data_IF_601391359635
#
_entry.id   IF_601391359635
#
_cell.length_a   1.000
_cell.length_b   1.000
_cell.length_c   1.000
_cell.angle_alpha   90.00
_cell.angle_beta   90.00
_cell.angle_gamma   90.00
#
_symmetry.space_group_name_H-M   'P 1'
#
loop_
_entity.id
_entity.type
_entity.pdbx_description
1 polymer ?
#
# COMPACT_ATOMS: atom_id res chain seq x y z
N UNK A 1 5.93 -61.21 -45.57
CA UNK A 1 6.40 -59.93 -46.29
C UNK A 1 6.29 -58.43 -45.53
N UNK A 2 6.04 -57.78 -44.83
CA UNK A 2 5.96 -56.21 -44.67
C UNK A 2 6.73 -55.56 -44.88
N UNK A 3 7.04 -54.86 -46.16
CA UNK A 3 6.95 -53.91 -46.65
C UNK A 3 7.89 -53.25 -45.53
N UNK A 4 9.02 -53.18 -46.11
CA UNK A 4 10.49 -52.15 -45.27
C UNK A 4 9.80 -50.44 -45.11
N UNK A 5 8.84 -49.81 -46.00
CA UNK A 5 8.59 -48.75 -46.50
C UNK A 5 7.05 -48.59 -45.16
N UNK A 6 6.68 -49.79 -44.98
CA UNK A 6 5.07 -49.22 -44.32
C UNK A 6 5.30 -49.42 -42.64
N UNK A 7 6.58 -50.12 -42.50
CA UNK A 7 7.19 -49.92 -40.92
C UNK A 7 8.18 -48.14 -40.38
N UNK A 8 8.55 -47.76 -41.49
CA UNK A 8 9.35 -46.67 -41.99
C UNK A 8 7.87 -45.14 -41.45
N UNK A 9 7.17 -45.91 -42.28
CA UNK A 9 5.60 -44.37 -42.48
C UNK A 9 5.29 -44.69 -40.99
N UNK A 10 4.84 -46.04 -40.17
CA UNK A 10 4.26 -46.18 -39.09
C UNK A 10 5.30 -45.18 -37.97
N UNK A 11 6.16 -45.34 -37.97
CA UNK A 11 7.70 -44.71 -37.36
C UNK A 11 7.25 -43.32 -37.23
N UNK A 12 6.76 -42.81 -38.20
CA UNK A 12 7.41 -41.25 -38.52
C UNK A 12 6.06 -40.77 -37.95
N UNK A 13 5.09 -41.28 -37.93
CA UNK A 13 3.59 -41.14 -37.40
C UNK A 13 3.27 -41.14 -36.16
N UNK A 14 4.01 -42.06 -35.44
CA UNK A 14 4.09 -42.13 -34.12
C UNK A 14 5.40 -40.74 -33.04
N UNK A 15 6.04 -40.73 -34.31
CA UNK A 15 7.37 -39.69 -33.58
C UNK A 15 6.53 -38.20 -33.83
N UNK A 16 5.50 -38.18 -34.79
CA UNK A 16 5.22 -36.72 -35.03
C UNK A 16 4.12 -36.72 -33.97
N UNK A 17 3.05 -37.75 -33.64
CA UNK A 17 2.14 -37.86 -32.71
C UNK A 17 2.88 -37.47 -31.41
N UNK A 18 3.75 -38.17 -31.17
CA UNK A 18 4.50 -37.72 -29.82
C UNK A 18 4.95 -36.26 -29.78
N UNK A 19 5.67 -35.79 -30.70
CA UNK A 19 5.81 -34.29 -30.80
C UNK A 19 4.86 -33.31 -30.72
N UNK A 20 3.85 -33.45 -31.37
CA UNK A 20 2.35 -32.61 -30.69
C UNK A 20 1.83 -32.71 -29.59
N UNK A 21 2.22 -33.95 -29.59
CA UNK A 21 1.23 -33.87 -27.49
C UNK A 21 2.12 -33.10 -27.07
N UNK A 22 3.59 -33.56 -26.91
CA UNK A 22 4.50 -32.35 -26.11
C UNK A 22 4.06 -30.88 -26.23
N UNK A 23 4.04 -31.18 -27.72
CA UNK A 23 3.61 -29.22 -28.14
C UNK A 23 2.97 -28.53 -27.71
N UNK A 24 1.66 -29.75 -27.60
CA UNK A 24 0.20 -29.10 -27.10
C UNK A 24 0.06 -29.30 -25.72
N UNK A 25 0.73 -29.74 -24.71
CA UNK A 25 0.82 -29.66 -23.22
C UNK A 25 1.61 -28.48 -22.87
N UNK A 26 3.09 -28.51 -23.82
CA UNK A 26 3.35 -26.93 -23.59
C UNK A 26 3.18 -25.77 -23.86
N UNK A 27 2.11 -25.53 -24.60
CA UNK A 27 1.40 -24.69 -24.67
C UNK A 27 0.46 -24.57 -24.01
N UNK A 28 -0.54 -25.91 -23.69
CA UNK A 28 -1.57 -25.48 -22.29
C UNK A 28 -0.89 -25.00 -20.86
N UNK A 29 0.41 -25.32 -20.74
CA UNK A 29 0.95 -24.90 -19.55
C UNK A 29 1.41 -23.36 -19.67
N UNK A 30 1.86 -22.91 -20.73
CA UNK A 30 2.30 -21.74 -20.70
C UNK A 30 0.91 -20.41 -21.00
N UNK A 31 -0.39 -21.23 -21.43
CA UNK A 31 -1.76 -19.90 -21.81
C UNK A 31 -2.31 -20.15 -20.05
N UNK A 32 -1.79 -21.21 -19.57
CA UNK A 32 -2.30 -21.22 -18.01
C UNK A 32 -1.67 -20.49 -16.71
N UNK A 33 -0.49 -20.48 -17.27
CA UNK A 33 0.87 -19.40 -16.56
C UNK A 33 0.38 -18.67 -16.87
N UNK A 34 0.12 -17.68 -17.99
CA UNK A 34 0.22 -16.25 -18.17
C UNK A 34 -1.70 -15.97 -17.86
N UNK A 35 -2.79 -17.13 -18.09
CA UNK A 35 -4.17 -16.43 -17.15
C UNK A 35 -4.06 -16.46 -16.03
N UNK A 36 -3.60 -17.40 -15.17
CA UNK A 36 -3.57 -16.85 -13.79
C UNK A 36 -2.83 -15.80 -13.05
N UNK A 37 -1.53 -15.51 -14.04
CA UNK A 37 -1.24 -13.92 -13.58
C UNK A 37 -1.53 -12.91 -14.11
N UNK A 38 -2.27 -12.84 -14.46
CA UNK A 38 -3.12 -11.73 -15.59
C UNK A 38 -4.20 -11.81 -14.36
N UNK A 39 -4.79 -12.94 -13.92
CA UNK A 39 -5.87 -12.82 -13.10
C UNK A 39 -5.78 -12.50 -11.70
N UNK A 40 -4.64 -13.02 -11.00
CA UNK A 40 -3.56 -12.07 -10.09
C UNK A 40 -3.73 -10.72 -9.89
N UNK A 41 -2.88 -10.23 -10.89
CA UNK A 41 -2.87 -8.80 -11.51
C UNK A 41 -4.12 -8.53 -11.39
N UNK A 42 -5.16 -8.30 -11.93
CA UNK A 42 -7.08 -8.14 -12.02
C UNK A 42 -7.08 -7.79 -10.71
N UNK A 43 -6.96 -8.94 -10.06
CA UNK A 43 -7.21 -9.13 -8.43
C UNK A 43 -7.12 -7.99 -7.34
N UNK A 44 -5.44 -8.20 -7.78
CA UNK A 44 -4.74 -6.90 -7.13
C UNK A 44 -4.81 -5.77 -7.20
N UNK A 45 -5.22 -5.23 -8.57
CA UNK A 45 -5.52 -3.91 -8.90
C UNK A 45 -7.25 -3.61 -8.41
N UNK A 46 -7.84 -4.49 -8.56
CA UNK A 46 -9.34 -4.08 -8.20
C UNK A 46 -8.93 -4.14 -6.32
N UNK A 47 -8.49 -4.52 -5.61
CA UNK A 47 -8.06 -4.50 -4.43
C UNK A 47 -7.45 -3.17 -3.89
N UNK A 48 -6.81 -2.92 -4.30
CA UNK A 48 -5.87 -1.68 -4.92
C UNK A 48 -6.80 -0.27 -5.24
N UNK A 49 -7.38 -0.27 -6.35
CA UNK A 49 -8.61 0.64 -6.22
C UNK A 49 -9.78 0.50 -5.40
N UNK A 50 -10.24 -0.43 -4.65
CA UNK A 50 -10.97 -0.31 -4.09
C UNK A 50 -10.32 0.26 -2.23
N UNK A 51 -9.01 -0.32 -2.07
CA UNK A 51 -8.94 0.98 -1.14
C UNK A 51 -8.30 2.07 -0.79
N UNK A 52 -8.12 2.07 -2.28
CA UNK A 52 -7.63 4.16 -2.71
C UNK A 52 -9.30 4.78 -2.46
N UNK A 53 -10.06 4.48 -3.25
CA UNK A 53 -11.76 4.89 -2.92
C UNK A 53 -12.16 4.95 -1.54
N UNK A 54 -11.82 4.04 -0.93
CA UNK A 54 -12.35 3.61 0.63
C UNK A 54 -11.53 4.69 1.72
N UNK A 55 -10.61 4.96 1.22
CA UNK A 55 -9.53 5.54 2.41
C UNK A 55 -9.88 7.33 2.43
N UNK A 56 -9.93 7.96 2.98
CA UNK A 56 -9.74 9.25 3.17
C UNK A 56 -9.04 9.79 4.40
N UNK A 57 -8.34 10.84 4.17
CA UNK A 57 -7.80 11.11 5.27
C UNK A 57 -7.61 12.99 5.34
N UNK A 58 -8.18 13.32 6.29
CA UNK A 58 -8.27 15.45 6.10
C UNK A 58 -7.80 15.60 7.23
N UNK A 59 -7.27 16.89 7.12
CA UNK A 59 -6.58 18.15 7.73
C UNK A 59 -7.89 19.03 8.29
N UNK A 60 -7.96 18.89 9.91
CA UNK A 60 -9.17 19.33 10.66
C UNK A 60 -8.58 20.26 11.46
N UNK A 61 -7.45 20.87 11.84
CA UNK A 61 -7.05 21.75 12.91
C UNK A 61 -5.56 21.47 13.18
N UNK A 62 -4.63 22.78 13.69
CA UNK A 62 -3.47 22.98 13.97
C UNK A 62 -3.59 23.49 15.36
N UNK A 63 -2.88 23.22 16.19
CA UNK A 63 -2.09 23.76 17.84
C UNK A 63 -1.03 23.83 17.62
N UNK A 64 -0.49 24.62 18.88
CA UNK A 64 1.10 24.96 18.90
C UNK A 64 2.29 23.66 18.65
N UNK A 65 1.18 22.39 18.83
CA UNK A 65 2.17 21.12 18.77
C UNK A 65 1.49 20.28 18.31
N UNK A 66 0.37 20.15 17.68
CA UNK A 66 -0.16 18.79 16.90
C UNK A 66 -1.10 19.72 15.80
N UNK A 67 -0.69 18.62 14.65
CA UNK A 67 -1.52 18.83 12.96
C UNK A 67 -2.39 17.94 13.40
N UNK A 68 -3.78 18.07 13.06
CA UNK A 68 -4.80 17.48 13.48
C UNK A 68 -5.44 16.86 12.33
N UNK A 69 -5.68 15.27 11.95
CA UNK A 69 -6.32 14.63 10.98
C UNK A 69 -7.34 13.79 11.39
N UNK A 70 -8.22 13.87 10.40
CA UNK A 70 -9.59 12.72 10.51
C UNK A 70 -8.95 11.34 9.28
N UNK A 71 -9.26 10.35 9.83
CA UNK A 71 -9.19 9.38 8.89
C UNK A 71 -10.53 8.33 8.70
N UNK A 72 -10.94 8.02 7.93
CA UNK A 72 -12.19 7.28 7.73
C UNK A 72 -12.09 6.33 6.68
N UNK A 73 -13.03 5.58 6.53
CA UNK A 73 -12.98 4.58 5.05
C UNK A 73 -14.47 4.63 5.05
N UNK A 74 -14.70 5.00 3.72
CA UNK A 74 -15.65 5.49 3.11
C UNK A 74 -17.05 4.21 3.21
N UNK A 75 -16.53 3.29 2.63
CA UNK A 75 -17.08 1.86 3.05
C UNK A 75 -17.77 1.67 4.30
N UNK A 76 -17.37 2.13 5.61
CA UNK A 76 -17.99 1.96 6.47
C UNK A 76 -17.60 0.37 7.46
N UNK A 77 -16.66 0.34 7.19
CA UNK A 77 -15.74 -0.91 7.20
C UNK A 77 -14.96 -0.87 8.75
N UNK A 78 -14.94 0.87 9.16
CA UNK A 78 -14.35 1.30 9.95
C UNK A 78 -14.67 2.66 10.83
N UNK A 79 -14.88 2.89 11.91
CA UNK A 79 -14.65 3.90 12.55
C UNK A 79 -13.84 5.11 12.16
N UNK A 80 -14.28 6.45 11.67
CA UNK A 80 -13.41 7.33 11.65
C UNK A 80 -12.76 7.69 13.04
N UNK A 81 -11.34 8.12 13.03
CA UNK A 81 -10.90 8.36 14.16
C UNK A 81 -9.76 9.74 14.11
N UNK A 82 -9.38 10.28 14.58
CA UNK A 82 -8.59 10.94 14.84
C UNK A 82 -6.72 10.78 14.93
N UNK A 83 -6.08 11.36 14.37
CA UNK A 83 -4.94 11.10 13.89
C UNK A 83 -3.84 12.61 14.40
N UNK A 84 -2.75 12.33 15.72
CA UNK A 84 -2.38 13.74 15.85
C UNK A 84 -0.42 13.61 15.48
N UNK A 85 -0.47 14.63 14.46
CA UNK A 85 0.98 14.65 14.25
C UNK A 85 1.83 15.52 14.74
N UNK A 86 2.92 15.38 15.63
CA UNK A 86 3.17 16.34 16.30
C UNK A 86 4.57 17.40 15.56
N UNK A 87 4.13 18.31 15.68
CA UNK A 87 4.76 19.34 14.56
C UNK A 87 6.07 20.41 15.11
N UNK A 88 6.42 19.66 15.91
CA UNK A 88 7.86 20.31 16.70
C UNK A 88 8.64 19.44 16.50
N UNK A 89 8.86 18.15 15.77
CA UNK A 89 9.43 17.41 15.67
C UNK A 89 9.57 17.02 14.09
N UNK A 90 10.63 17.39 13.68
CA UNK A 90 11.02 17.30 11.96
C UNK A 90 11.57 15.79 12.08
N UNK A 91 11.53 14.76 12.84
CA UNK A 91 11.57 13.46 12.71
C UNK A 91 10.82 12.73 12.05
N UNK A 92 10.94 11.62 10.91
CA UNK A 92 9.81 10.83 10.35
C UNK A 92 10.09 9.57 11.11
N UNK A 93 9.89 9.18 12.73
CA UNK A 93 9.87 8.69 13.36
C UNK A 93 8.05 8.19 14.06
N UNK A 94 7.97 7.21 13.85
CA UNK A 94 6.61 6.60 14.53
C UNK A 94 5.48 7.45 15.51
N UNK A 95 6.89 7.47 16.15
CA UNK A 95 6.81 8.02 17.70
C UNK A 95 5.82 9.25 17.58
N UNK A 96 6.03 10.30 16.45
CA UNK A 96 5.06 11.85 16.29
C UNK A 96 3.86 11.86 15.77
N UNK A 97 3.35 10.30 16.16
CA UNK A 97 1.98 9.96 15.25
C UNK A 97 1.39 9.12 16.46
N UNK A 98 -0.20 9.74 16.68
CA UNK A 98 -0.99 9.66 17.62
C UNK A 98 -2.11 8.94 17.03
N UNK A 99 -2.84 8.27 17.75
CA UNK A 99 -4.58 7.77 17.34
C UNK A 99 -5.24 8.96 18.47
N UNK A 100 -5.99 9.44 18.11
CA UNK A 100 -6.77 9.90 19.72
C UNK A 100 -8.13 8.92 19.56
N UNK A 101 -8.37 8.60 20.99
CA UNK A 101 -9.42 7.27 21.64
C UNK A 101 -10.43 8.33 21.88
N UNK A 102 -11.66 9.06 21.54
CA UNK A 102 -12.28 10.06 22.05
C UNK A 102 -13.35 9.19 22.82
N UNK A 103 -13.43 8.04 23.03
CA UNK A 103 -14.20 7.01 23.85
C UNK A 103 -13.68 7.39 25.48
N UNK A 104 -12.31 7.47 25.43
CA UNK A 104 -11.93 7.56 26.95
C UNK A 104 -11.64 8.87 27.50
N UNK A 105 -11.57 9.80 26.64
CA UNK A 105 -11.73 11.72 26.94
C UNK A 105 -12.75 12.04 27.84
N UNK A 106 -12.61 11.95 29.16
CA UNK A 106 -12.93 11.97 30.23
C UNK A 106 -12.83 13.80 30.99
N UNK A 107 -12.20 14.47 29.97
CA UNK A 107 -12.22 15.97 30.53
C UNK A 107 -12.26 17.00 29.26
N UNK A 108 -12.71 16.84 28.26
CA UNK A 108 -13.06 17.58 27.40
C UNK A 108 -11.49 17.95 26.77
N UNK A 109 -10.64 17.64 26.94
CA UNK A 109 -8.90 18.04 26.46
C UNK A 109 -8.56 17.34 25.47
N UNK A 110 -7.82 17.47 24.36
CA UNK A 110 -7.81 15.89 23.87
C UNK A 110 -6.30 15.37 24.56
N UNK A 111 -5.88 14.39 24.14
CA UNK A 111 -4.79 13.50 24.97
C UNK A 111 -3.93 14.53 26.32
N UNK A 112 -5.17 14.55 27.29
CA UNK A 112 -4.93 15.18 28.32
C UNK A 112 -4.85 13.71 29.74
N UNK A 113 -5.30 12.64 29.01
CA UNK A 113 -5.17 11.79 30.18
C UNK A 113 -4.35 10.47 29.61
N UNK A 114 -3.53 9.58 29.78
CA UNK A 114 -3.01 8.19 29.89
C UNK A 114 -3.93 7.18 28.85
N UNK A 115 -3.25 7.20 27.63
CA UNK A 115 -4.21 6.14 26.71
C UNK A 115 -5.61 7.03 25.69
N UNK A 116 -5.75 8.59 25.97
CA UNK A 116 -6.10 8.73 24.93
C UNK A 116 -5.44 9.11 24.01
N UNK A 117 -4.49 9.24 23.90
CA UNK A 117 -3.74 9.47 22.75
C UNK A 117 -2.46 7.90 22.22
N UNK A 118 -2.59 7.46 21.81
CA UNK A 118 -2.10 6.46 21.50
C UNK A 118 -0.92 6.75 20.34
N UNK A 119 0.34 6.23 20.99
CA UNK A 119 1.57 6.94 19.93
C UNK A 119 1.58 5.27 18.89
N UNK A 120 1.43 5.30 17.68
CA UNK A 120 1.73 4.88 16.79
C UNK A 120 3.39 3.90 16.96
N UNK A 121 3.07 2.73 16.66
CA UNK A 121 3.99 1.72 16.42
C UNK A 121 5.32 1.38 15.45
N UNK A 122 5.96 1.30 14.81
CA UNK A 122 6.55 0.85 13.49
C UNK A 122 6.54 -0.52 13.12
N UNK A 123 5.77 -0.79 12.35
CA UNK A 123 5.72 -1.57 11.58
C UNK A 123 6.68 -2.20 10.83
N UNK A 124 7.02 -1.51 10.53
CA UNK A 124 9.10 -1.97 9.39
C UNK A 124 9.33 -1.02 8.94
N UNK A 125 10.73 -1.17 8.50
CA UNK A 125 11.23 -0.45 7.86
C UNK A 125 11.64 -0.87 6.30
N UNK A 126 11.31 -0.28 5.37
CA UNK A 126 11.10 -0.58 4.08
C UNK A 126 12.49 0.01 2.62
N UNK A 127 12.79 -0.54 2.33
CA UNK A 127 14.23 0.67 1.07
C UNK A 127 12.50 0.96 0.46
N UNK A 128 12.90 2.40 0.00
CA UNK A 128 11.42 3.04 -0.91
C UNK A 128 11.65 2.20 -2.75
N UNK A 129 12.48 1.32 -2.96
CA UNK A 129 12.04 1.14 -3.91
C UNK A 129 11.40 -1.12 -4.03
N UNK A 130 10.90 -1.40 -2.81
CA UNK A 130 10.49 -2.13 -2.51
C UNK A 130 8.94 -1.40 -2.05
N UNK A 131 8.64 -0.36 -2.09
CA UNK A 131 7.41 -0.15 -1.54
C UNK A 131 6.48 0.51 -3.26
N UNK A 132 5.31 0.11 -3.64
CA UNK A 132 4.79 -0.06 -4.79
C UNK A 132 3.72 1.65 -4.82
N UNK A 133 3.01 1.61 -5.81
CA UNK A 133 2.32 3.03 -5.81
C UNK A 133 1.50 2.45 -7.05
N UNK A 134 0.05 2.91 -6.67
CA UNK A 134 -0.75 3.01 -7.59
C UNK A 134 -1.20 4.02 -8.46
N UNK A 135 -0.44 4.39 -9.80
CA UNK A 135 -0.62 5.13 -10.62
C UNK A 135 -1.03 4.87 -12.04
N UNK A 136 -1.86 5.43 -12.29
CA UNK A 136 -2.31 5.61 -13.81
C UNK A 136 -2.55 3.91 -14.19
N UNK A 137 -3.18 3.94 -13.36
CA UNK A 137 -3.59 2.05 -13.33
C UNK A 137 -2.54 0.91 -13.81
N UNK A 138 -1.34 1.04 -13.73
CA UNK A 138 -0.05 0.73 -13.20
C UNK A 138 0.48 0.61 -11.94
N UNK A 139 1.31 -0.54 -11.21
CA UNK A 139 1.83 -0.57 -10.28
C UNK A 139 3.63 -0.11 -10.32
N UNK A 140 3.89 0.88 -10.06
CA UNK A 140 5.51 1.42 -10.13
C UNK A 140 6.20 1.72 -8.48
N UNK A 141 6.91 1.51 -8.43
CA UNK A 141 8.39 1.71 -7.41
C UNK A 141 7.74 2.99 -6.66
N UNK A 142 7.56 3.34 -5.71
CA UNK A 142 7.79 4.54 -4.75
C UNK A 142 8.67 5.82 -4.96
N UNK A 143 9.66 5.27 -5.47
CA UNK A 143 11.15 6.27 -5.85
C UNK A 143 10.42 6.84 -7.07
N UNK A 144 10.78 5.80 -8.49
CA UNK A 144 9.80 6.37 -9.26
C UNK A 144 8.89 7.60 -9.19
N UNK A 145 7.52 6.55 -9.14
CA UNK A 145 6.68 7.89 -8.74
C UNK A 145 7.01 8.86 -7.87
N UNK A 146 7.76 9.22 -7.17
CA UNK A 146 8.27 10.43 -6.32
C UNK A 146 8.94 11.30 -6.99
N UNK A 147 10.10 10.68 -8.18
CA UNK A 147 10.93 11.10 -8.77
C UNK A 147 10.35 12.21 -10.24
N UNK A 148 8.74 11.22 -10.68
CA UNK A 148 7.64 11.47 -11.30
C UNK A 148 7.39 12.89 -10.82
N UNK A 149 7.38 13.25 -9.59
CA UNK A 149 6.53 14.26 -8.88
C UNK A 149 7.73 15.44 -9.01
N UNK A 150 8.85 15.39 -8.97
CA UNK A 150 10.02 16.07 -8.74
C UNK A 150 10.81 16.09 -7.38
N UNK A 151 10.17 15.01 -6.30
CA UNK A 151 11.07 14.60 -5.12
C UNK A 151 12.01 13.25 -5.32
N UNK A 152 12.91 13.46 -4.89
CA UNK A 152 13.76 11.86 -4.81
C UNK A 152 13.63 12.06 -3.04
N UNK A 153 13.59 10.54 -2.83
CA UNK A 153 13.55 9.86 -1.57
C UNK A 153 14.82 8.42 -1.61
N UNK A 154 16.00 8.41 -1.06
CA UNK A 154 16.69 7.78 -0.92
C UNK A 154 16.46 6.98 0.40
N UNK A 155 17.49 5.82 -0.05
CA UNK A 155 17.41 4.73 1.17
C UNK A 155 15.92 3.78 1.64
N UNK A 156 15.62 4.16 3.31
CA UNK A 156 14.68 3.23 3.92
C UNK A 156 13.71 3.91 4.32
N UNK A 157 12.36 3.40 4.19
CA UNK A 157 11.12 4.50 4.95
C UNK A 157 10.51 3.59 5.96
N UNK A 158 10.44 4.27 7.24
CA UNK A 158 9.41 3.87 7.91
C UNK A 158 8.03 3.75 7.80
N UNK A 159 7.13 2.60 8.22
CA UNK A 159 6.08 2.62 8.02
C UNK A 159 5.27 2.10 9.64
N UNK A 160 4.50 3.29 9.56
CA UNK A 160 3.97 3.62 11.30
C UNK A 160 2.51 2.44 11.60
N UNK A 161 2.74 1.99 12.37
CA UNK A 161 1.18 1.10 12.54
C UNK A 161 0.00 2.01 13.64
N UNK A 162 -1.06 2.57 13.21
CA UNK A 162 -1.71 3.20 14.09
C UNK A 162 -3.06 2.23 14.25
N UNK A 163 -3.24 2.51 15.71
CA UNK A 163 -4.54 1.42 16.67
C UNK A 163 -5.44 2.44 16.91
N UNK A 164 -6.61 2.81 16.15
CA UNK A 164 -7.19 4.44 16.59
C UNK A 164 -8.37 3.69 18.28
N UNK A 165 -8.19 1.98 18.52
CA UNK A 165 -8.49 1.88 19.34
C UNK A 165 -8.67 0.43 19.63
N UNK A 166 -8.93 -0.36 20.71
CA UNK A 166 -9.30 -1.82 20.99
C UNK A 166 -9.77 -2.68 20.04
N UNK A 167 -10.40 -2.79 19.13
CA UNK A 167 -10.85 -2.97 18.21
C UNK A 167 -10.18 -2.86 16.57
N UNK A 168 -9.07 -3.58 17.04
CA UNK A 168 -8.35 -4.26 15.58
C UNK A 168 -8.48 -2.94 14.14
N UNK A 169 -8.91 -2.07 14.47
CA UNK A 169 -8.70 -1.25 13.00
C UNK A 169 -7.39 -0.98 12.74
N UNK A 170 -6.33 -1.17 12.59
CA UNK A 170 -5.14 -0.75 12.32
C UNK A 170 -5.10 -0.40 10.75
N UNK A 171 -4.29 0.70 10.63
CA UNK A 171 -4.36 1.81 9.58
C UNK A 171 -2.28 2.16 9.70
N UNK A 172 -1.95 1.82 8.30
CA UNK A 172 -0.14 2.00 8.05
C UNK A 172 0.18 3.37 7.53
N UNK A 173 0.69 3.76 8.01
CA UNK A 173 0.48 5.49 7.96
C UNK A 173 2.30 5.83 7.74
N UNK A 174 2.73 6.70 6.86
CA UNK A 174 3.84 7.40 7.11
C UNK A 174 3.83 9.07 6.33
N UNK A 175 4.35 9.57 7.52
CA UNK A 175 4.54 10.64 7.46
C UNK A 175 5.97 11.36 6.36
N UNK A 176 6.10 12.60 5.21
CA UNK A 176 7.33 13.00 5.13
C UNK A 176 6.68 14.92 5.50
N UNK A 177 8.23 15.07 5.39
CA UNK A 177 8.06 16.68 5.22
C UNK A 177 8.00 17.03 3.20
N UNK A 178 7.57 17.86 2.75
CA UNK A 178 7.37 17.88 1.56
C UNK A 178 8.51 18.69 1.01
N UNK A 179 8.88 18.94 -0.46
CA UNK A 179 9.66 19.54 -0.78
C UNK A 179 9.86 21.01 -0.37
N UNK A 180 8.98 21.72 -0.25
CA UNK A 180 8.94 23.25 0.40
C UNK A 180 9.12 23.07 1.82
N UNK A 181 9.77 23.48 2.99
CA UNK A 181 9.60 23.29 4.23
C UNK A 181 8.30 23.73 4.88
N UNK A 182 7.27 22.81 4.99
CA UNK A 182 5.88 23.57 5.37
C UNK A 182 5.10 22.77 5.02
N UNK A 183 5.25 21.81 4.00
CA UNK A 183 4.44 20.93 3.51
C UNK A 183 4.17 19.80 4.33
N UNK A 184 3.13 18.86 4.61
CA UNK A 184 3.38 17.68 5.38
C UNK A 184 2.68 16.86 4.17
N UNK A 185 3.39 15.50 3.68
CA UNK A 185 3.00 14.62 3.00
C UNK A 185 2.51 13.29 3.95
N UNK A 186 1.67 12.66 4.08
CA UNK A 186 0.88 11.64 4.43
C UNK A 186 0.53 10.76 3.07
N UNK A 187 0.93 9.74 3.54
CA UNK A 187 1.18 8.27 2.82
C UNK A 187 0.33 7.10 3.41
N UNK A 188 -0.94 6.55 2.96
CA UNK A 188 -1.37 5.64 3.35
C UNK A 188 -1.04 4.28 2.80
N UNK A 189 -1.09 3.36 3.47
CA UNK A 189 -0.73 2.31 2.96
C UNK A 189 -1.81 1.28 3.02
N UNK A 190 -1.72 0.04 2.31
CA UNK A 190 -2.62 -1.51 2.36
C UNK A 190 -0.88 -2.42 1.91
N UNK A 191 -0.98 -3.58 2.83
CA UNK A 191 -0.46 -4.16 2.59
C UNK A 191 -1.31 -5.97 1.53
N UNK A 192 -0.30 -6.22 0.64
CA UNK A 192 -1.22 -7.31 -0.16
C UNK A 192 -0.06 -8.65 -0.13
N UNK A 193 -0.13 -9.59 0.31
CA UNK A 193 0.83 -10.54 0.09
C UNK A 193 2.36 -10.49 0.83
N UNK A 194 2.27 -9.48 1.84
CA UNK A 194 3.05 -8.82 2.79
C UNK A 194 3.95 -7.66 2.33
N UNK A 195 3.43 -7.00 0.83
CA UNK A 195 4.14 -5.84 0.25
C UNK A 195 3.67 -4.89 0.41
N UNK A 196 4.40 -3.48 0.85
CA UNK A 196 3.40 -2.49 1.15
C UNK A 196 3.37 -1.96 -0.54
N UNK A 197 2.08 -1.30 -0.13
CA UNK A 197 1.01 -0.54 -1.27
C UNK A 197 0.78 1.07 -0.64
N UNK A 198 1.36 1.99 -1.12
CA UNK A 198 1.25 3.29 -1.45
C UNK A 198 -0.21 3.65 -1.71
N UNK A 199 -1.09 3.80 -1.39
CA UNK A 199 -2.64 3.79 -1.92
C UNK A 199 -3.17 5.12 -1.35
N UNK A 200 -2.46 6.08 -1.15
CA UNK A 200 -3.20 7.70 -0.81
C UNK A 200 -1.77 8.13 -0.55
N UNK A 201 -1.76 9.19 -1.62
CA UNK A 201 -0.44 10.47 -0.88
C UNK A 201 -0.89 11.40 -1.11
N UNK A 202 -1.47 12.46 0.09
CA UNK A 202 -1.71 13.48 0.37
C UNK A 202 -0.62 14.56 0.95
N UNK A 203 -0.50 15.90 0.12
CA UNK A 203 0.17 16.75 0.74
C UNK A 203 -1.24 18.28 1.34
N UNK A 204 -0.43 18.27 2.62
CA UNK A 204 -1.08 19.39 3.51
C UNK A 204 0.30 20.45 3.29
N UNK A 205 -0.65 21.96 3.21
CA UNK A 205 0.17 22.97 3.71
C UNK A 205 0.06 23.57 5.53
N UNK A 206 1.33 23.02 5.60
CA UNK A 206 1.04 23.29 7.60
C UNK A 206 1.29 24.84 8.05
N UNK A 207 1.35 25.67 6.44
CA UNK A 207 0.90 27.38 7.14
C UNK A 207 -0.29 27.60 5.93
N UNK A 208 -0.77 28.80 6.46
CA UNK A 208 -1.50 29.63 6.22
C UNK A 208 -3.14 30.10 6.23
N UNK A 209 -3.69 30.53 7.12
CA UNK A 209 -5.00 31.02 6.42
C UNK A 209 -4.61 33.03 5.64
#
# INVERSE_FOLDING_TARGET
MYSKKAQADILSIIILTGVAIVIGIGLVSYYSSISSQNIDRLNLMSVLQQEYYSQIIRFVASDDRYAWFIAMRLDGSRKPFYIAIDNSQFFLDCSVISSYVYEINNDNTACSTEGECIVASTMGIYPVNRVNVLYSNDVIDLRTFLRSQGTDIEGSINICRVEPSSFSDVTWIRIDLGNSGGRLRIYLFTFVNNAPYAIRISEYSLGGG
#
